data_IF_273448202475
#
_entry.id   IF_273448202475
#
_cell.length_a   1.000
_cell.length_b   1.000
_cell.length_c   1.000
_cell.angle_alpha   90.00
_cell.angle_beta   90.00
_cell.angle_gamma   90.00
#
_symmetry.space_group_name_H-M   'P 1'
#
loop_
_entity.id
_entity.type
_entity.pdbx_description
1 polymer ?
#
# COMPACT_ATOMS: atom_id res chain seq x y z
N UNK A 1 9.14 19.94 9.88
CA UNK A 1 7.30 19.72 10.80
C UNK A 1 8.01 19.68 12.24
N UNK A 2 8.96 19.71 12.43
CA UNK A 2 9.79 19.34 14.02
C UNK A 2 9.21 17.83 14.18
N UNK A 3 9.23 16.77 13.62
CA UNK A 3 8.85 15.31 14.02
C UNK A 3 10.64 14.57 13.95
N UNK A 4 10.23 13.63 14.56
CA UNK A 4 11.61 12.39 14.90
C UNK A 4 11.20 11.91 13.10
N UNK A 5 12.58 11.46 12.84
CA UNK A 5 12.39 10.12 11.46
C UNK A 5 13.34 9.23 11.93
N UNK A 6 13.17 7.92 11.67
CA UNK A 6 14.22 6.79 12.11
C UNK A 6 14.23 6.40 10.81
N UNK A 7 14.77 6.44 9.57
CA UNK A 7 15.28 6.17 8.02
C UNK A 7 15.37 4.05 8.29
N UNK A 8 14.80 3.11 7.82
CA UNK A 8 15.45 2.18 8.11
C UNK A 8 15.27 1.66 6.56
N UNK A 9 16.42 1.51 6.34
CA UNK A 9 16.51 0.48 5.00
C UNK A 9 16.19 -1.18 4.86
N UNK A 10 15.01 -1.46 4.21
CA UNK A 10 14.67 -2.44 4.14
C UNK A 10 14.22 -2.84 2.90
N UNK A 11 14.75 -4.44 2.19
CA UNK A 11 13.64 -4.69 1.04
C UNK A 11 12.59 -5.65 1.59
N UNK A 12 11.59 -4.72 1.23
CA UNK A 12 10.34 -5.66 1.33
C UNK A 12 9.29 -6.38 0.45
N UNK A 13 10.56 -7.33 -0.73
CA UNK A 13 10.07 -7.89 -1.73
C UNK A 13 10.88 -9.48 -1.31
N UNK A 14 11.39 -9.57 -0.29
CA UNK A 14 11.89 -10.58 0.21
C UNK A 14 10.88 -11.29 1.56
N UNK A 15 11.53 -12.60 1.67
CA UNK A 15 11.42 -13.11 2.70
C UNK A 15 11.25 -12.67 4.20
N UNK A 16 10.74 -13.03 5.35
CA UNK A 16 11.01 -12.36 6.39
C UNK A 16 10.99 -10.76 6.71
N UNK A 17 11.09 -10.40 6.00
CA UNK A 17 11.44 -8.42 5.53
C UNK A 17 9.87 -7.68 6.69
N UNK A 18 8.89 -8.55 6.51
CA UNK A 18 7.82 -7.81 7.63
C UNK A 18 8.15 -8.14 8.92
N UNK A 19 8.73 -9.69 9.66
CA UNK A 19 9.34 -10.07 10.79
C UNK A 19 10.43 -8.97 11.31
N UNK A 20 10.83 -8.80 10.49
CA UNK A 20 12.68 -8.20 10.86
C UNK A 20 11.91 -6.92 11.17
N UNK A 21 11.00 -5.76 10.80
CA UNK A 21 10.56 -5.11 10.65
C UNK A 21 9.78 -4.80 12.15
N UNK A 22 8.87 -5.74 12.05
CA UNK A 22 8.55 -5.46 13.29
C UNK A 22 9.02 -6.18 14.59
N UNK A 23 9.95 -6.77 14.22
CA UNK A 23 11.04 -7.09 15.65
C UNK A 23 11.82 -5.90 15.97
N UNK A 24 12.36 -4.54 14.83
CA UNK A 24 13.06 -3.83 15.15
C UNK A 24 12.36 -3.04 15.70
N UNK A 25 10.61 -2.66 15.37
CA UNK A 25 9.83 -1.70 16.18
C UNK A 25 9.64 -2.22 17.59
N UNK A 26 9.48 -3.37 17.94
CA UNK A 26 9.49 -3.85 19.52
C UNK A 26 10.63 -3.84 19.84
N UNK A 27 12.15 -3.74 19.57
CA UNK A 27 13.18 -3.98 20.34
C UNK A 27 13.68 -2.52 20.56
N UNK A 28 13.26 -1.92 20.13
CA UNK A 28 12.87 0.13 20.35
C UNK A 28 12.10 0.25 21.17
N UNK A 29 11.23 -0.17 21.19
CA UNK A 29 9.56 0.07 22.04
C UNK A 29 9.17 1.16 21.34
N UNK A 30 8.68 0.64 20.32
CA UNK A 30 8.14 2.30 19.08
C UNK A 30 6.79 1.77 18.65
N UNK A 31 5.56 1.83 19.73
CA UNK A 31 4.27 1.48 19.47
C UNK A 31 4.01 2.33 17.92
N UNK A 32 4.10 1.46 16.95
CA UNK A 32 2.88 1.46 15.30
C UNK A 32 1.31 2.41 16.17
N UNK A 33 0.95 3.08 16.23
CA UNK A 33 -0.56 3.72 15.44
C UNK A 33 -1.01 3.50 14.14
N UNK A 34 -0.40 4.23 12.90
CA UNK A 34 -0.73 4.18 11.74
C UNK A 34 0.57 3.49 11.22
N UNK A 35 -0.20 2.40 10.28
CA UNK A 35 0.75 1.18 8.86
C UNK A 35 0.55 2.13 7.89
N UNK A 36 0.95 2.04 7.27
CA UNK A 36 1.04 2.68 6.01
C UNK A 36 1.67 1.44 4.87
N UNK A 37 1.16 0.64 4.06
CA UNK A 37 1.65 -0.23 3.32
C UNK A 37 1.47 0.46 2.01
N UNK A 38 2.48 1.31 1.72
CA UNK A 38 2.52 2.20 0.53
C UNK A 38 3.56 1.70 -0.81
N UNK A 39 5.04 0.91 -0.27
CA UNK A 39 5.70 0.21 -0.86
C UNK A 39 4.93 -0.76 -2.13
N UNK A 40 5.68 -0.46 -3.50
CA UNK A 40 5.01 -1.31 -4.71
C UNK A 40 6.08 -1.21 -5.82
N UNK A 41 5.64 -2.03 -6.94
CA UNK A 41 6.36 -2.09 -7.89
C UNK A 41 5.57 -2.24 -8.74
N UNK A 42 6.04 -2.18 -10.06
CA UNK A 42 5.15 -1.87 -11.16
C UNK A 42 5.70 -2.44 -12.37
N UNK A 43 5.39 -2.99 -13.71
CA UNK A 43 5.71 -3.11 -14.63
C UNK A 43 4.98 -3.88 -15.35
N UNK A 44 4.97 -3.63 -17.11
CA UNK A 44 3.79 -4.43 -17.96
C UNK A 44 4.83 -4.96 -18.51
N UNK A 45 4.28 -6.20 -18.50
CA UNK A 45 4.24 -7.57 -19.39
C UNK A 45 3.55 -8.79 -18.87
N UNK A 46 3.20 -9.54 -20.33
CA UNK A 46 2.46 -10.35 -20.37
C UNK A 46 2.78 -11.89 -18.96
N UNK A 47 2.41 -11.80 -18.50
CA UNK A 47 2.40 -12.97 -17.17
C UNK A 47 3.76 -14.11 -17.26
N UNK A 48 3.09 -15.07 -18.30
CA UNK A 48 4.15 -16.08 -18.61
C UNK A 48 5.34 -15.39 -19.42
N UNK A 49 5.42 -14.33 -19.96
CA UNK A 49 7.18 -13.56 -20.21
C UNK A 49 7.46 -12.96 -19.31
N UNK A 50 6.97 -12.63 -18.20
CA UNK A 50 7.69 -12.19 -17.06
C UNK A 50 8.80 -12.77 -16.35
N UNK A 51 9.83 -12.75 -15.78
CA UNK A 51 11.18 -13.45 -15.28
C UNK A 51 10.10 -14.04 -14.06
N UNK A 52 10.80 -15.47 -13.42
CA UNK A 52 9.94 -15.96 -12.07
C UNK A 52 10.21 -14.64 -11.28
N UNK A 53 11.72 -14.67 -10.79
CA UNK A 53 12.14 -13.92 -9.61
C UNK A 53 11.36 -12.49 -9.67
N UNK A 54 11.11 -11.69 -10.83
CA UNK A 54 10.04 -10.59 -10.28
C UNK A 54 8.68 -11.34 -9.98
N UNK A 55 8.17 -11.83 -10.60
CA UNK A 55 6.84 -12.40 -10.41
C UNK A 55 6.80 -12.55 -8.67
N UNK A 56 8.09 -13.67 -8.35
CA UNK A 56 7.88 -13.22 -6.82
C UNK A 56 8.03 -12.23 -6.02
N UNK A 57 8.87 -11.32 -6.50
CA UNK A 57 9.29 -10.42 -5.51
C UNK A 57 7.93 -9.24 -5.66
N UNK A 58 7.09 -9.30 -6.76
CA UNK A 58 5.91 -8.43 -6.87
C UNK A 58 4.95 -9.25 -5.72
N UNK A 59 4.51 -10.54 -5.82
CA UNK A 59 3.71 -11.15 -4.89
C UNK A 59 4.50 -10.79 -3.33
N UNK A 60 5.94 -11.02 -3.46
CA UNK A 60 6.10 -11.00 -1.80
C UNK A 60 5.55 -9.24 -1.38
N UNK A 61 6.16 -8.34 -2.26
CA UNK A 61 5.69 -6.97 -1.60
C UNK A 61 4.76 -6.41 -1.92
N UNK A 62 3.57 -6.91 -2.55
CA UNK A 62 2.35 -6.52 -2.83
C UNK A 62 1.08 -7.46 -2.15
N UNK A 63 1.98 -8.85 -1.63
CA UNK A 63 0.85 -9.64 -1.05
C UNK A 63 0.86 -9.72 0.41
N UNK A 64 2.30 -10.79 0.52
CA UNK A 64 2.41 -11.55 1.78
C UNK A 64 3.12 -10.38 2.37
N UNK A 65 4.08 -9.42 2.30
CA UNK A 65 4.67 -8.48 3.29
C UNK A 65 3.87 -7.25 3.99
N UNK A 66 2.85 -6.80 3.02
CA UNK A 66 1.69 -6.41 4.01
C UNK A 66 0.66 -6.92 4.52
N UNK A 67 0.74 -7.99 4.34
CA UNK A 67 -0.65 -9.17 4.63
C UNK A 67 0.30 -9.61 6.63
N UNK A 68 1.53 -9.62 6.19
CA UNK A 68 2.32 -10.24 7.65
C UNK A 68 2.24 -8.49 8.38
N UNK A 69 2.45 -7.30 8.01
CA UNK A 69 2.62 -5.93 8.86
C UNK A 69 1.04 -5.97 9.51
N UNK A 70 0.17 -5.92 8.33
CA UNK A 70 -1.10 -6.08 9.05
C UNK A 70 -1.85 -7.32 10.47
N UNK A 71 -0.89 -8.23 10.24
CA UNK A 71 -0.70 -9.14 11.09
C UNK A 71 -0.04 -8.83 12.64
N UNK A 72 1.24 -8.47 12.33
CA UNK A 72 1.67 -8.29 13.17
C UNK A 72 1.61 -7.29 14.59
N UNK A 73 1.31 -6.13 13.33
CA UNK A 73 0.71 -4.66 13.97
C UNK A 73 -0.56 -4.57 14.22
N UNK A 74 -1.08 -4.98 13.12
CA UNK A 74 -2.80 -5.30 14.11
C UNK A 74 -3.24 -5.81 14.53
N UNK A 75 -2.51 -7.12 15.06
CA UNK A 75 -2.64 -7.47 16.18
C UNK A 75 -2.36 -6.54 18.39
N UNK A 76 -1.30 -6.07 18.37
CA UNK A 76 -0.87 -4.97 18.75
C UNK A 76 -2.25 -3.81 18.83
N UNK A 77 -2.41 -3.31 17.46
CA UNK A 77 -3.68 -2.62 17.71
C UNK A 77 -5.11 -3.25 18.22
N UNK A 78 -5.28 -4.50 18.16
CA UNK A 78 -6.15 -5.05 18.43
C UNK A 78 -5.97 -5.13 20.03
N UNK A 79 -5.20 -5.27 20.67
CA UNK A 79 -4.91 -5.53 21.91
C UNK A 79 -5.15 -4.01 22.54
N UNK A 80 -4.74 -2.80 21.90
CA UNK A 80 -4.46 -1.53 22.65
C UNK A 80 -6.30 -0.45 22.37
N UNK A 81 -6.64 -1.33 21.29
CA UNK A 81 -8.38 -1.20 21.00
C UNK A 81 -8.53 0.16 20.02
N UNK A 82 -6.91 0.49 19.51
CA UNK A 82 -6.39 1.53 18.61
C UNK A 82 -5.88 1.33 17.85
N UNK A 83 -5.85 1.89 16.35
CA UNK A 83 -4.78 2.03 15.21
C UNK A 83 -5.56 2.52 13.82
N UNK A 84 -4.82 2.15 13.68
CA UNK A 84 -4.89 2.68 11.60
C UNK A 84 -4.05 1.82 10.92
N UNK A 85 -4.59 1.87 9.52
CA UNK A 85 -4.02 1.06 9.01
C UNK A 85 -4.79 1.58 7.03
N UNK A 86 -3.71 1.84 6.24
CA UNK A 86 -4.05 2.23 5.16
C UNK A 86 -3.23 1.09 4.25
N UNK A 87 -3.98 1.01 3.37
CA UNK A 87 -3.19 0.03 2.61
C UNK A 87 -3.31 0.51 1.00
N UNK A 88 -2.32 0.31 0.05
CA UNK A 88 -2.10 1.04 -1.64
C UNK A 88 -2.46 0.33 -2.30
N UNK A 89 -3.58 0.10 -2.66
CA UNK A 89 -4.15 -0.44 -3.87
C UNK A 89 -4.02 0.42 -5.18
N UNK A 90 -4.93 -0.16 -6.26
CA UNK A 90 -4.88 0.81 -7.40
C UNK A 90 -5.91 0.70 -7.79
N UNK A 91 -6.38 1.47 -8.72
CA UNK A 91 -7.62 1.21 -10.01
C UNK A 91 -7.81 0.26 -10.50
N UNK A 92 -6.60 -0.14 -10.93
CA UNK A 92 -6.45 -1.72 -11.62
C UNK A 92 -6.98 -2.87 -10.90
N UNK A 93 -7.29 -2.48 -10.06
CA UNK A 93 -8.26 -3.79 -8.74
C UNK A 93 -9.40 -4.24 -9.70
N UNK A 94 -9.66 -3.07 -10.61
CA UNK A 94 -11.40 -3.29 -11.01
C UNK A 94 -11.03 -3.80 -12.74
N UNK A 95 -9.84 -3.29 -13.23
CA UNK A 95 -9.45 -3.34 -14.44
C UNK A 95 -8.34 -3.90 -14.98
N UNK A 96 -8.86 -5.57 -14.61
CA UNK A 96 -7.49 -6.35 -14.93
C UNK A 96 -7.58 -6.23 -17.06
N UNK A 97 -6.50 -6.34 -17.57
CA UNK A 97 -6.12 -6.48 -18.59
C UNK A 97 -4.78 -6.96 -18.96
N UNK A 98 -4.43 -7.37 -20.00
CA UNK A 98 -3.30 -7.88 -20.84
C UNK A 98 -1.88 -6.50 -20.31
N UNK A 99 -0.79 -7.90 -19.78
CA UNK A 99 0.43 -6.91 -19.63
C UNK A 99 0.19 -6.35 -18.18
N UNK A 100 -0.50 -6.41 -17.34
CA UNK A 100 -0.81 -5.72 -16.41
C UNK A 100 -1.57 -7.14 -15.26
N UNK A 101 -1.84 -8.13 -15.68
CA UNK A 101 -2.41 -9.77 -14.86
C UNK A 101 -2.28 -9.38 -13.81
N UNK A 102 -0.37 -9.44 -13.35
CA UNK A 102 -0.16 -9.89 -12.28
C UNK A 102 -0.39 -8.64 -11.23
N UNK A 103 -0.40 -7.60 -11.82
CA UNK A 103 0.06 -6.35 -10.52
C UNK A 103 -1.65 -6.21 -10.65
N UNK A 104 -2.25 -6.03 -11.51
CA UNK A 104 -4.36 -5.79 -11.22
C UNK A 104 -4.81 -6.87 -9.93
N UNK A 105 -4.41 -8.14 -10.17
CA UNK A 105 -4.61 -9.26 -9.10
C UNK A 105 -3.94 -9.37 -7.68
N UNK A 106 -2.38 -8.79 -7.83
CA UNK A 106 -2.51 -8.36 -6.57
C UNK A 106 -2.99 -7.25 -5.73
N UNK A 107 -3.27 -5.85 -6.67
CA UNK A 107 -3.74 -5.14 -6.30
C UNK A 107 -5.33 -4.80 -5.44
N UNK A 108 -5.97 -5.99 -6.39
CA UNK A 108 -7.47 -7.18 -6.22
C UNK A 108 -7.06 -7.79 -4.48
N UNK A 109 -6.01 -8.41 -4.40
CA UNK A 109 -5.88 -9.67 -3.36
C UNK A 109 -6.08 -7.99 -1.96
N UNK A 110 -4.87 -6.95 -2.37
CA UNK A 110 -5.23 -6.20 -0.89
C UNK A 110 -6.06 -5.56 -1.01
N UNK A 111 -7.16 -4.98 -1.62
CA UNK A 111 -8.64 -4.28 -1.62
C UNK A 111 -9.20 -5.48 -0.70
N UNK A 112 -9.88 -6.85 -1.43
CA UNK A 112 -10.39 -7.67 -0.95
C UNK A 112 -10.05 -7.91 0.60
N UNK A 113 -8.65 -8.48 0.73
CA UNK A 113 -7.98 -8.34 1.56
C UNK A 113 -8.70 -7.16 3.12
N UNK A 114 -8.16 -6.26 2.56
CA UNK A 114 -8.35 -4.79 3.82
C UNK A 114 -9.89 -4.66 3.89
N UNK A 115 -10.87 -4.92 2.97
CA UNK A 115 -11.81 -4.96 3.23
C UNK A 115 -12.43 -6.00 4.58
N UNK A 116 -12.18 -7.12 4.39
CA UNK A 116 -12.26 -8.43 5.45
C UNK A 116 -11.68 -8.10 6.56
N UNK A 117 -10.17 -8.01 6.70
CA UNK A 117 -9.84 -7.18 7.83
C UNK A 117 -10.23 -6.15 8.42
N UNK A 118 -10.66 -5.02 8.19
CA UNK A 118 -11.76 -3.77 8.47
C UNK A 118 -13.11 -4.42 9.40
N UNK A 119 -13.97 -5.50 9.05
CA UNK A 119 -14.72 -5.99 9.81
C UNK A 119 -14.12 -7.15 10.63
N UNK A 120 -13.38 -7.38 10.69
CA UNK A 120 -12.41 -8.42 11.92
C UNK A 120 -12.26 -7.36 13.27
N UNK A 121 -11.64 -5.84 12.08
CA UNK A 121 -10.87 -5.25 13.57
C UNK A 121 -12.13 -3.77 14.35
N UNK A 122 -13.13 -3.92 13.55
CA UNK A 122 -13.79 -2.56 13.91
C UNK A 122 -14.35 -2.40 15.45
N UNK A 123 -14.76 -3.72 15.54
CA UNK A 123 -15.32 -3.80 16.98
C UNK A 123 -14.14 -3.64 17.86
N UNK A 124 -12.60 -3.27 17.68
CA UNK A 124 -11.68 -3.25 18.47
C UNK A 124 -11.24 -2.15 18.39
N UNK A 125 -12.04 -1.06 17.48
CA UNK A 125 -11.62 0.65 17.49
C UNK A 125 -10.53 0.55 16.09
N UNK A 126 -10.20 -0.19 15.74
CA UNK A 126 -9.05 -0.44 14.66
C UNK A 126 -9.61 0.10 13.45
N UNK A 127 -9.20 0.89 12.67
CA UNK A 127 -9.66 1.49 11.50
C UNK A 127 -8.88 0.92 10.10
N UNK A 128 -9.33 0.18 9.24
CA UNK A 128 -8.81 -0.07 7.90
C UNK A 128 -8.97 0.51 6.72
N UNK A 129 -8.33 1.06 6.29
CA UNK A 129 -8.58 2.06 4.88
C UNK A 129 -7.84 1.34 3.24
N UNK A 130 -8.52 1.34 2.53
CA UNK A 130 -8.08 0.86 1.01
C UNK A 130 -7.89 2.12 0.10
N UNK A 131 -6.84 2.57 -0.12
CA UNK A 131 -6.77 3.62 -1.03
C UNK A 131 -6.30 2.87 -2.26
N UNK A 132 -7.20 3.36 -3.54
CA UNK A 132 -7.42 2.87 -4.69
C UNK A 132 -6.87 3.65 -5.57
N UNK A 133 -5.78 4.34 -6.30
CA UNK A 133 -5.69 5.57 -6.91
C UNK A 133 -6.00 5.13 -8.72
N UNK A 134 -6.00 6.42 -9.51
CA UNK A 134 -5.30 5.97 -10.72
C UNK A 134 -4.03 6.37 -10.76
N UNK A 135 -3.32 6.26 -12.08
CA UNK A 135 -1.83 6.96 -11.91
C UNK A 135 -1.81 8.19 -11.23
N UNK A 136 -0.63 7.89 -10.81
CA UNK A 136 -0.13 8.98 -9.62
C UNK A 136 1.44 9.48 -10.05
N UNK A 137 1.40 10.46 -10.04
CA UNK A 137 3.16 11.43 -10.94
C UNK A 137 4.13 10.64 -9.91
N UNK A 138 4.74 9.48 -9.90
CA UNK A 138 5.84 9.31 -8.85
C UNK A 138 6.84 8.29 -10.15
N UNK A 139 7.84 7.75 -9.40
CA UNK A 139 8.63 6.91 -10.06
C UNK A 139 8.16 5.69 -10.60
N UNK A 140 7.46 5.25 -10.33
CA UNK A 140 6.51 3.88 -10.46
C UNK A 140 6.85 3.21 -12.25
N UNK A 141 6.27 4.50 -13.02
CA UNK A 141 6.49 4.27 -13.92
C UNK A 141 7.21 4.82 -15.08
N UNK A 142 8.43 4.85 -14.30
CA UNK A 142 9.87 5.49 -14.65
C UNK A 142 9.59 6.37 -15.68
N UNK A 143 8.39 7.37 -15.43
CA UNK A 143 8.43 8.33 -16.67
C UNK A 143 9.25 9.64 -16.61
N UNK A 144 9.95 10.21 -17.50
CA UNK A 144 10.53 11.63 -17.46
C UNK A 144 9.82 12.94 -16.84
N UNK A 145 10.19 13.72 -15.80
CA UNK A 145 9.42 14.48 -15.20
C UNK A 145 8.64 15.88 -16.05
N UNK A 146 8.69 15.76 -17.63
CA UNK A 146 8.33 16.84 -18.20
C UNK A 146 6.76 15.96 -18.31
N UNK A 147 7.43 14.48 -18.51
CA UNK A 147 5.96 14.10 -19.40
C UNK A 147 5.00 13.63 -18.05
N UNK A 148 5.32 13.55 -16.61
CA UNK A 148 4.89 13.45 -15.36
C UNK A 148 3.86 15.33 -15.18
N UNK A 149 4.41 15.69 -15.60
CA UNK A 149 4.01 17.38 -15.20
C UNK A 149 2.85 17.47 -16.58
N UNK A 150 3.09 16.97 -17.73
CA UNK A 150 2.11 17.09 -19.04
C UNK A 150 0.63 15.82 -18.53
N UNK A 151 1.33 15.05 -17.87
CA UNK A 151 0.00 14.06 -17.61
C UNK A 151 -1.01 14.54 -16.43
N UNK A 152 -0.04 15.70 -15.37
CA UNK A 152 -1.20 15.86 -14.23
C UNK A 152 -1.42 17.53 -15.05
N UNK A 153 -1.04 17.92 -15.79
CA UNK A 153 -1.53 19.22 -16.48
C UNK A 153 -2.81 18.80 -17.11
N UNK A 154 -3.05 17.41 -18.02
CA UNK A 154 -4.18 17.03 -18.73
C UNK A 154 -4.99 16.18 -17.96
N UNK A 155 -4.73 16.31 -16.48
CA UNK A 155 -5.90 15.35 -15.59
C UNK A 155 -5.93 14.11 -15.70
N UNK A 156 -4.51 13.48 -16.30
CA UNK A 156 -4.32 11.99 -16.32
C UNK A 156 -3.60 11.73 -15.44
N UNK A 157 -3.00 11.95 -14.38
CA UNK A 157 -2.20 12.02 -13.27
C UNK A 157 -2.66 12.73 -12.11
N UNK A 158 -2.22 12.03 -10.87
CA UNK A 158 -2.41 13.18 -9.56
C UNK A 158 -1.44 13.44 -8.98
N UNK A 159 -1.27 14.44 -8.70
CA UNK A 159 0.17 14.48 -7.78
C UNK A 159 0.53 13.56 -6.38
N UNK A 160 1.25 13.39 -5.94
CA UNK A 160 1.46 12.53 -4.94
C UNK A 160 1.24 13.26 -3.39
N UNK A 161 0.85 14.85 -3.41
CA UNK A 161 0.81 15.14 -1.75
C UNK A 161 -0.56 15.50 -2.15
N UNK A 162 -1.35 15.66 -3.39
CA UNK A 162 -2.62 15.15 -3.04
C UNK A 162 -3.60 14.11 -2.88
N UNK A 163 -2.80 12.58 -3.61
CA UNK A 163 -3.33 12.05 -2.93
C UNK A 163 -2.88 11.29 -1.71
N UNK A 164 -1.81 11.37 -0.98
CA UNK A 164 -1.61 11.07 0.33
C UNK A 164 -1.98 11.99 1.43
N UNK A 165 -2.66 13.35 1.31
CA UNK A 165 -3.70 14.15 2.07
C UNK A 165 -5.08 13.30 1.86
N UNK A 166 -5.76 13.44 0.90
CA UNK A 166 -6.53 12.36 0.45
C UNK A 166 -6.64 11.06 1.49
N UNK A 167 -5.36 10.51 1.33
CA UNK A 167 -5.27 9.20 2.24
C UNK A 167 -5.54 9.22 3.60
N UNK A 168 -4.51 10.20 4.12
CA UNK A 168 -4.25 10.17 5.26
C UNK A 168 -5.62 10.84 5.99
N UNK A 169 -6.59 11.57 4.86
CA UNK A 169 -8.02 12.12 5.39
C UNK A 169 -9.22 10.91 5.57
N UNK A 170 -9.01 10.25 4.67
CA UNK A 170 -9.92 9.14 4.72
C UNK A 170 -9.48 7.75 5.61
N UNK A 171 -8.28 7.78 6.17
CA UNK A 171 -7.71 6.91 7.12
C UNK A 171 -8.53 7.46 8.64
N UNK A 172 -7.95 8.80 8.81
CA UNK A 172 -8.97 9.31 10.03
C UNK A 172 -10.06 9.73 10.11
N UNK A 173 -10.80 9.62 9.29
CA UNK A 173 -12.23 9.37 9.01
C UNK A 173 -12.94 8.31 9.06
N UNK A 174 -12.01 7.43 9.15
CA UNK A 174 -12.79 6.12 8.90
C UNK A 174 -13.44 5.22 7.47
N UNK A 175 -12.99 5.40 6.52
CA UNK A 175 -13.66 5.57 5.55
C UNK A 175 -13.02 4.18 5.08
N UNK A 176 -13.75 3.06 4.36
CA UNK A 176 -13.09 1.32 4.45
C UNK A 176 -12.13 1.65 3.15
N UNK A 177 -12.85 2.82 1.90
CA UNK A 177 -12.17 2.74 1.03
C UNK A 177 -12.49 4.07 0.55
N UNK A 178 -11.14 4.57 -0.52
CA UNK A 178 -11.01 5.74 -1.09
C UNK A 178 -10.54 5.34 -2.88
N UNK A 179 -11.43 6.08 -3.96
CA UNK A 179 -11.19 6.19 -4.99
C UNK A 179 -10.51 7.53 -5.35
N UNK A 180 -9.64 8.05 -5.50
CA UNK A 180 -9.23 9.43 -5.63
C UNK A 180 -9.14 9.80 -7.44
N UNK A 181 -10.29 10.35 -7.92
CA UNK A 181 -10.10 11.29 -8.92
C UNK A 181 -11.53 10.89 -9.88
N UNK A 182 -12.75 9.81 -9.23
CA UNK A 182 -13.72 9.83 -9.44
C UNK A 182 -14.37 10.44 -8.44
#
# INVERSE_FOLDING_TARGET
YGIEVLPLYRDLAIPGAAKELYDTCQEKNIPIEVLVNNAGMFFFCETLQAKANIVEKMLYLHVTTPTQLCYYFGQEMKKRRHGYILNMSSLSCWLPYPGITLYASTKRYLKSFSRGLRSELLDYGVSVTVLCPGAVATNLYNLSDNLKTLAIRLGIMMRPEKLAKKGINALFHHRASLLPGL
#
